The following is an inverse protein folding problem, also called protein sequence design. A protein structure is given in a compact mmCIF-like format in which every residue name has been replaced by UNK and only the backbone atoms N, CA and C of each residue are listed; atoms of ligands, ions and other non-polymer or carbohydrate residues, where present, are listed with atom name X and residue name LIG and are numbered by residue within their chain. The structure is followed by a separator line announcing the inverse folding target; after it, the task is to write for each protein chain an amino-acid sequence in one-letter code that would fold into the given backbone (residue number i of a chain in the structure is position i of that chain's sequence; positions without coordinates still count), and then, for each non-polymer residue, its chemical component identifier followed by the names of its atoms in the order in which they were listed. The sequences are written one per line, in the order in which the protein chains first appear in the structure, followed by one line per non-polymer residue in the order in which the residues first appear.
data_IF_082377130245
#
_entry.id   IF_082377130245
#
_cell.length_a   1.000
_cell.length_b   1.000
_cell.length_c   1.000
_cell.angle_alpha   90.00
_cell.angle_beta   90.00
_cell.angle_gamma   90.00
#
_symmetry.space_group_name_H-M   'P 1'
#
loop_
_entity.id
_entity.type
_entity.pdbx_description
1 polymer ?
#
# COMPACT_ATOMS: atom_id res chain seq x y z
N UNK A 1 -24.78 -70.31 -33.94
CA UNK A 1 -25.92 -69.65 -34.70
C UNK A 1 -26.00 -68.22 -34.73
N UNK A 2 -26.06 -67.91 -36.06
CA UNK A 2 -25.68 -66.36 -36.33
C UNK A 2 -26.38 -64.99 -36.33
N UNK A 3 -25.91 -64.12 -36.23
CA UNK A 3 -26.31 -62.50 -36.28
C UNK A 3 -27.86 -62.36 -35.49
N UNK A 4 -28.02 -61.42 -35.27
CA UNK A 4 -27.29 -59.90 -36.16
C UNK A 4 -27.01 -58.53 -35.04
N UNK A 5 -26.19 -57.36 -35.88
CA UNK A 5 -26.03 -56.08 -35.37
C UNK A 5 -27.58 -55.54 -35.49
N UNK A 6 -28.04 -54.80 -34.31
CA UNK A 6 -28.33 -53.45 -34.88
C UNK A 6 -27.76 -52.39 -34.56
N UNK A 7 -27.46 -51.16 -34.77
CA UNK A 7 -26.94 -50.08 -34.58
C UNK A 7 -28.43 -49.33 -34.08
N UNK A 8 -28.07 -48.70 -33.03
CA UNK A 8 -29.24 -47.36 -33.15
C UNK A 8 -28.53 -46.25 -32.78
N UNK A 9 -28.82 -44.77 -32.73
CA UNK A 9 -27.98 -43.83 -33.15
C UNK A 9 -28.40 -43.18 -31.53
N UNK A 10 -27.37 -42.44 -31.15
CA UNK A 10 -27.07 -41.78 -30.39
C UNK A 10 -28.48 -40.14 -30.03
N UNK A 11 -28.36 -39.65 -28.81
CA UNK A 11 -28.70 -37.93 -29.16
C UNK A 11 -28.05 -37.31 -28.56
N UNK A 12 -26.92 -36.30 -29.12
CA UNK A 12 -26.20 -35.52 -28.80
C UNK A 12 -26.91 -34.37 -28.21
N UNK A 13 -26.93 -34.61 -26.41
CA UNK A 13 -27.18 -33.67 -25.54
C UNK A 13 -26.01 -32.75 -25.93
N UNK A 14 -26.11 -31.96 -26.87
CA UNK A 14 -24.92 -30.54 -26.75
C UNK A 14 -25.70 -29.87 -25.60
N UNK A 15 -24.59 -29.91 -24.43
CA UNK A 15 -25.03 -29.13 -23.10
C UNK A 15 -24.29 -28.10 -22.92
N UNK A 16 -24.71 -26.60 -23.89
CA UNK A 16 -24.07 -25.34 -23.87
C UNK A 16 -23.78 -25.12 -22.22
N UNK A 17 -22.84 -25.27 -21.73
CA UNK A 17 -22.30 -24.66 -20.75
C UNK A 17 -21.69 -23.60 -20.90
N UNK A 18 -23.17 -22.60 -21.25
CA UNK A 18 -22.98 -21.12 -20.89
C UNK A 18 -21.57 -21.08 -20.06
N UNK A 19 -20.14 -20.47 -20.14
CA UNK A 19 -19.23 -20.32 -19.58
C UNK A 19 -20.00 -18.74 -19.21
N UNK A 20 -20.45 -18.53 -18.11
CA UNK A 20 -20.91 -17.48 -17.59
C UNK A 20 -19.25 -17.43 -17.01
N UNK A 21 -18.27 -16.57 -17.40
CA UNK A 21 -17.04 -16.10 -17.35
C UNK A 21 -17.03 -15.03 -16.07
N UNK A 22 -17.88 -15.41 -14.63
CA UNK A 22 -17.81 -14.87 -13.45
C UNK A 22 -16.30 -14.28 -13.13
N UNK A 23 -15.84 -13.21 -13.74
CA UNK A 23 -14.79 -12.82 -13.29
C UNK A 23 -14.13 -12.72 -12.13
N UNK A 24 -13.93 -13.64 -11.24
CA UNK A 24 -13.21 -13.81 -10.14
C UNK A 24 -12.36 -12.72 -9.68
N UNK A 25 -13.20 -12.18 -9.05
CA UNK A 25 -12.34 -11.13 -8.30
C UNK A 25 -11.11 -11.50 -7.55
N UNK A 26 -9.60 -11.03 -8.00
CA UNK A 26 -8.65 -11.78 -8.02
C UNK A 26 -8.43 -11.81 -6.54
N UNK A 27 -7.86 -12.70 -6.10
CA UNK A 27 -7.77 -12.91 -3.92
C UNK A 27 -6.79 -11.40 -4.23
N UNK A 28 -7.02 -11.01 -2.90
CA UNK A 28 -6.10 -10.17 -2.18
C UNK A 28 -4.60 -10.21 -2.30
N UNK A 29 -4.44 -11.12 -1.91
CA UNK A 29 -2.95 -11.57 -1.87
C UNK A 29 -2.39 -12.07 -3.04
N UNK A 30 -2.53 -11.95 -3.74
CA UNK A 30 -2.66 -12.34 -5.00
C UNK A 30 -1.91 -11.05 -5.88
N UNK A 31 -2.50 -9.63 -5.29
CA UNK A 31 -1.81 -8.63 -5.93
C UNK A 31 -0.95 -8.17 -5.12
N UNK A 32 -0.33 -8.29 -3.81
CA UNK A 32 1.05 -8.59 -3.75
C UNK A 32 1.83 -8.93 -3.90
N UNK A 33 1.54 -10.94 -3.89
CA UNK A 33 3.11 -11.33 -4.39
C UNK A 33 3.23 -11.08 -5.85
N UNK A 34 2.56 -10.70 -6.68
CA UNK A 34 2.85 -10.11 -7.97
C UNK A 34 3.72 -9.37 -8.00
N UNK A 35 3.19 -7.95 -7.15
CA UNK A 35 3.95 -6.79 -7.10
C UNK A 35 4.88 -7.06 -6.24
N UNK A 36 5.10 -7.83 -4.99
CA UNK A 36 6.66 -8.27 -4.56
C UNK A 36 7.54 -8.95 -5.85
N UNK A 37 7.49 -9.87 -6.78
CA UNK A 37 8.00 -10.19 -7.48
C UNK A 37 7.98 -9.33 -8.88
N UNK A 38 7.67 -8.30 -9.18
CA UNK A 38 7.82 -7.49 -10.23
C UNK A 38 8.46 -6.42 -9.47
N UNK A 39 8.66 -5.99 -7.96
CA UNK A 39 10.03 -4.98 -7.96
C UNK A 39 11.37 -5.90 -7.67
N UNK A 40 12.06 -5.36 -8.60
CA UNK A 40 14.12 -5.99 -7.61
C UNK A 40 14.15 -6.03 -6.55
N UNK A 41 15.17 -7.36 -6.33
CA UNK A 41 14.99 -7.00 -4.47
C UNK A 41 15.92 -5.49 -4.32
N UNK A 42 17.05 -5.36 -4.94
CA UNK A 42 17.71 -4.11 -4.54
C UNK A 42 17.06 -2.89 -4.38
N UNK A 43 15.43 -3.01 -4.77
CA UNK A 43 14.47 -1.78 -4.87
C UNK A 43 13.36 -1.88 -3.73
N UNK A 44 13.87 -3.02 -3.10
CA UNK A 44 12.86 -3.40 -1.62
C UNK A 44 13.39 -2.93 -0.86
N UNK A 45 12.54 -2.98 0.66
CA UNK A 45 13.04 -2.39 1.53
C UNK A 45 13.13 -3.19 2.83
N UNK A 46 13.79 -3.35 3.65
CA UNK A 46 14.19 -3.89 4.93
C UNK A 46 14.00 -2.86 5.83
N UNK A 47 13.36 -3.44 6.75
CA UNK A 47 13.15 -2.77 8.44
C UNK A 47 13.93 -3.13 9.59
N UNK A 48 14.65 -2.25 9.54
CA UNK A 48 15.95 -2.56 10.95
C UNK A 48 15.62 -2.13 12.33
N UNK A 49 14.93 -2.26 12.97
CA UNK A 49 14.24 -1.64 14.40
C UNK A 49 15.32 -1.22 14.31
N UNK A 50 15.19 -0.14 15.52
CA UNK A 50 16.53 0.66 16.97
C UNK A 50 15.67 0.41 18.06
N UNK A 51 16.19 1.23 18.89
CA UNK A 51 15.77 1.55 20.16
C UNK A 51 14.00 1.94 20.44
N UNK A 52 13.05 1.47 20.99
CA UNK A 52 11.79 2.07 21.20
C UNK A 52 11.06 1.72 19.90
N UNK A 53 10.52 2.69 19.25
CA UNK A 53 9.77 2.88 18.19
C UNK A 53 10.31 3.38 16.77
N UNK A 54 11.71 3.73 17.09
CA UNK A 54 12.76 3.53 16.26
C UNK A 54 12.95 2.74 14.86
N UNK A 55 13.47 2.74 13.54
CA UNK A 55 13.42 2.13 12.81
C UNK A 55 13.91 2.97 11.85
N UNK A 56 15.16 1.82 10.75
CA UNK A 56 15.43 1.81 9.34
C UNK A 56 14.52 1.20 8.39
N UNK A 57 14.25 1.80 7.37
CA UNK A 57 13.90 1.70 6.41
C UNK A 57 14.88 1.74 5.20
N UNK A 58 15.54 0.65 4.67
CA UNK A 58 16.80 0.77 3.68
C UNK A 58 16.40 -0.51 2.74
N UNK A 59 16.99 -0.53 1.39
CA UNK A 59 17.25 -1.23 0.61
C UNK A 59 18.02 -2.10 1.26
N UNK A 60 17.64 -3.83 0.76
CA UNK A 60 18.34 -4.98 1.64
C UNK A 60 19.81 -4.65 1.34
N UNK A 61 20.96 -4.99 2.88
CA UNK A 61 22.33 -5.28 2.62
C UNK A 61 22.55 -3.46 2.31
N UNK A 62 22.21 -2.48 2.51
CA UNK A 62 22.95 -1.25 2.35
C UNK A 62 22.29 -0.25 3.72
N UNK A 63 23.16 0.06 4.46
CA UNK A 63 23.07 0.91 5.54
C UNK A 63 23.25 1.74 5.74
N UNK A 64 24.41 2.02 4.82
CA UNK A 64 25.23 3.65 3.89
C UNK A 64 24.07 4.90 3.43
N UNK A 65 23.44 4.14 2.53
CA UNK A 65 22.59 5.47 1.60
C UNK A 65 21.19 4.87 2.10
N UNK A 66 21.02 4.66 3.38
CA UNK A 66 19.64 4.11 3.94
C UNK A 66 18.73 5.91 3.43
N UNK A 67 17.40 5.73 2.30
CA UNK A 67 16.87 6.93 2.43
C UNK A 67 15.76 7.15 3.80
N UNK A 68 15.05 6.28 4.51
CA UNK A 68 14.82 6.81 5.92
C UNK A 68 15.81 6.05 6.86
N UNK A 69 16.80 6.53 7.11
CA UNK A 69 17.70 6.09 8.30
C UNK A 69 16.51 6.24 9.53
N UNK A 70 16.66 5.77 10.52
CA UNK A 70 16.16 6.10 11.98
C UNK A 70 17.36 6.40 12.90
N UNK A 71 18.33 6.54 12.38
CA UNK A 71 19.55 7.16 13.49
C UNK A 71 18.84 8.68 13.59
N UNK A 72 19.58 9.42 14.90
CA UNK A 72 18.69 10.67 14.97
C UNK A 72 17.26 10.85 14.89
N UNK A 73 16.33 9.89 15.36
CA UNK A 73 15.44 9.36 15.82
C UNK A 73 14.42 10.08 14.16
N UNK A 74 15.10 9.98 13.33
CA UNK A 74 14.18 10.98 12.27
C UNK A 74 13.04 9.88 11.71
N UNK A 75 13.55 7.94 11.62
CA UNK A 75 12.20 7.31 11.21
C UNK A 75 11.50 6.44 12.40
N UNK A 76 10.50 6.72 12.30
CA UNK A 76 9.83 5.55 13.57
C UNK A 76 8.20 4.82 13.25
N UNK A 77 8.13 3.81 13.56
CA UNK A 77 7.12 2.81 12.95
C UNK A 77 6.11 3.63 14.36
N UNK A 78 5.11 3.63 13.33
CA UNK A 78 3.60 4.37 13.93
C UNK A 78 2.71 3.13 13.99
N UNK A 79 2.62 2.44 12.88
CA UNK A 79 1.69 0.99 13.16
C UNK A 79 2.00 -0.01 12.09
N UNK A 80 1.69 -1.44 12.95
CA UNK A 80 1.84 -2.60 11.99
C UNK A 80 0.46 -3.25 11.49
N UNK A 81 -0.18 -3.33 10.98
CA UNK A 81 -1.57 -3.68 10.50
C UNK A 81 -1.70 -4.66 9.67
N UNK A 82 -2.30 -5.65 9.47
CA UNK A 82 -2.13 -6.66 8.57
C UNK A 82 -3.22 -6.06 7.52
N UNK A 83 -3.23 -5.46 6.54
CA UNK A 83 -3.80 -4.52 5.64
C UNK A 83 -4.70 -5.41 4.61
N UNK A 84 -3.72 -6.59 4.41
CA UNK A 84 -4.94 -7.49 3.58
C UNK A 84 -5.09 -8.97 3.60
N UNK A 85 -4.91 -9.50 5.11
CA UNK A 85 -5.58 -10.33 5.67
C UNK A 85 -4.83 -11.59 5.22
N UNK A 86 -3.19 -11.24 4.66
CA UNK A 86 -2.44 -12.66 4.88
C UNK A 86 -1.67 -13.16 5.76
N UNK A 87 -2.21 -12.70 7.26
CA UNK A 87 -1.80 -13.17 8.36
C UNK A 87 0.10 -12.32 8.21
N UNK A 88 0.45 -11.54 7.53
CA UNK A 88 1.45 -10.71 7.53
C UNK A 88 1.46 -9.44 7.95
N UNK A 89 2.41 -8.79 9.05
CA UNK A 89 2.27 -7.46 9.47
C UNK A 89 2.92 -6.17 8.38
N UNK A 90 1.87 -5.54 8.43
CA UNK A 90 2.69 -4.55 7.54
C UNK A 90 3.00 -3.72 8.53
N UNK A 91 3.50 -2.22 7.74
CA UNK A 91 4.36 -1.02 8.37
C UNK A 91 3.83 0.42 7.60
N UNK A 92 3.39 1.03 8.61
CA UNK A 92 3.30 2.56 8.41
C UNK A 92 4.18 3.56 9.56
N UNK A 93 4.93 4.48 8.42
CA UNK A 93 6.35 4.78 9.07
C UNK A 93 6.14 6.60 9.51
N UNK A 94 6.78 6.76 10.28
CA UNK A 94 6.33 8.64 9.85
C UNK A 94 8.40 8.89 9.44
N UNK A 95 8.44 9.73 8.82
CA UNK A 95 10.03 9.71 8.39
C UNK A 95 10.00 11.33 8.88
N UNK A 96 11.11 11.83 9.32
CA UNK A 96 11.21 13.48 10.00
C UNK A 96 12.70 13.84 8.96
N UNK A 97 12.48 14.25 8.00
CA UNK A 97 13.66 14.41 6.65
C UNK A 97 13.15 15.33 5.92
N UNK A 98 11.90 16.14 5.74
CA UNK A 98 11.50 16.79 4.46
C UNK A 98 11.31 18.17 5.46
N UNK A 99 11.73 19.87 5.07
CA UNK A 99 11.17 20.81 5.41
C UNK A 99 10.37 21.32 4.34
N UNK A 100 9.42 22.34 4.46
CA UNK A 100 9.06 23.02 3.59
C UNK A 100 8.94 24.59 4.43
N UNK A 101 9.93 25.15 3.75
CA UNK A 101 9.96 26.99 4.80
C UNK A 101 10.30 26.02 6.72
N UNK A 102 9.25 26.91 7.13
CA UNK A 102 9.52 27.16 8.14
C UNK A 102 7.92 25.77 9.08
N UNK A 103 7.70 25.17 8.34
CA UNK A 103 7.05 23.76 8.17
C UNK A 103 7.97 22.74 8.42
N UNK A 104 7.43 21.91 9.80
CA UNK A 104 7.85 20.74 9.52
C UNK A 104 6.86 20.30 8.87
N UNK A 105 7.30 19.25 7.79
CA UNK A 105 6.42 18.20 7.40
C UNK A 105 7.37 16.98 7.20
N UNK A 106 6.10 16.14 7.77
CA UNK A 106 6.76 14.74 8.00
C UNK A 106 5.86 14.00 6.89
N UNK A 107 6.89 12.99 6.15
CA UNK A 107 6.61 11.91 5.18
C UNK A 107 6.22 10.91 5.86
N UNK A 108 4.73 10.34 5.96
CA UNK A 108 4.16 9.18 5.77
C UNK A 108 4.27 7.74 4.62
N UNK A 109 4.96 6.95 5.20
CA UNK A 109 5.16 5.86 4.09
C UNK A 109 4.43 4.72 5.14
N UNK A 110 3.36 3.96 3.89
CA UNK A 110 3.12 2.29 3.94
C UNK A 110 3.80 1.29 3.30
N UNK A 111 4.15 0.41 4.16
CA UNK A 111 4.93 -0.86 3.49
C UNK A 111 4.34 -2.00 3.38
N UNK A 112 4.25 -2.99 2.51
CA UNK A 112 3.28 -4.01 2.81
C UNK A 112 4.86 -5.25 2.63
N UNK A 113 4.50 -6.39 3.54
CA UNK A 113 5.40 -7.14 3.94
C UNK A 113 5.17 -8.70 2.65
N UNK A 114 6.06 -8.84 1.67
CA UNK A 114 6.52 -9.68 1.06
C UNK A 114 6.64 -11.51 1.30
N UNK A 115 6.70 -12.32 1.11
CA UNK A 115 7.13 -13.82 1.27
C UNK A 115 7.97 -14.05 2.31
N UNK A 116 8.91 -13.15 1.62
CA UNK A 116 10.41 -13.30 1.92
C UNK A 116 10.68 -12.08 3.45
N UNK A 117 10.02 -11.66 3.59
CA UNK A 117 10.07 -10.38 4.91
C UNK A 117 10.68 -9.07 4.58
N UNK A 118 10.97 -8.75 3.40
CA UNK A 118 11.20 -7.61 2.78
C UNK A 118 9.98 -7.04 2.37
N UNK A 119 9.96 -5.44 1.93
CA UNK A 119 8.83 -4.72 2.11
C UNK A 119 9.14 -4.11 0.85
N UNK A 120 7.91 -3.87 0.30
CA UNK A 120 7.68 -3.01 -0.80
C UNK A 120 6.74 -1.73 -0.48
N UNK A 121 7.20 -0.53 -1.19
CA UNK A 121 6.74 0.84 -0.80
C UNK A 121 4.93 0.98 -1.19
N UNK A 122 3.95 0.94 -0.43
CA UNK A 122 2.96 0.87 -1.32
C UNK A 122 2.11 2.56 -1.15
N UNK A 123 2.99 3.29 -0.38
CA UNK A 123 2.17 4.87 0.23
C UNK A 123 3.47 5.26 0.26
N UNK A 124 4.19 7.00 -0.43
CA UNK A 124 4.75 7.48 0.08
C UNK A 124 4.32 9.07 0.31
N UNK A 125 3.66 9.88 1.13
CA UNK A 125 3.14 11.35 0.93
C UNK A 125 3.55 12.06 2.02
N UNK A 126 3.53 13.75 2.13
CA UNK A 126 3.62 14.38 2.83
C UNK A 126 2.20 14.03 3.68
N UNK A 127 2.29 13.81 5.02
CA UNK A 127 1.17 14.02 5.96
C UNK A 127 1.01 14.32 7.44
N UNK A 128 -0.16 15.30 8.20
CA UNK A 128 0.55 15.24 9.43
C UNK A 128 0.07 14.11 9.91
N UNK A 129 -0.71 13.08 9.74
CA UNK A 129 -1.61 12.06 10.18
C UNK A 129 -1.42 11.27 8.99
N UNK A 130 -1.45 10.02 9.33
CA UNK A 130 -1.91 9.07 8.23
C UNK A 130 -2.06 7.32 9.32
N UNK A 131 -3.70 6.50 9.56
CA UNK A 131 -4.00 6.21 9.96
C UNK A 131 -4.72 4.95 9.16
N UNK A 132 -4.39 3.61 9.14
CA UNK A 132 -5.36 2.38 8.86
C UNK A 132 -6.49 2.25 9.51
N UNK A 133 -7.66 2.19 9.45
CA UNK A 133 -9.10 1.80 10.47
C UNK A 133 -8.78 0.64 11.65
N UNK A 134 -9.27 0.11 12.40
CA UNK A 134 -9.10 -1.08 13.21
C UNK A 134 -9.31 -1.83 12.54
N UNK A 135 -8.33 -3.28 13.03
CA UNK A 135 -8.60 -4.80 12.09
C UNK A 135 -9.68 -5.64 12.91
N UNK A 136 -10.07 -6.91 12.56
CA UNK A 136 -9.38 -7.17 11.14
C UNK A 136 -10.02 -6.70 9.77
N UNK A 137 -9.03 -6.71 8.96
CA UNK A 137 -9.23 -6.12 7.39
C UNK A 137 -9.82 -7.51 6.30
N UNK A 138 -10.53 -7.10 5.79
CA UNK A 138 -11.31 -8.04 4.71
C UNK A 138 -10.53 -7.74 3.27
N UNK A 139 -10.06 -6.81 3.08
CA UNK A 139 -9.33 -6.35 1.80
C UNK A 139 -8.56 -5.15 2.13
N UNK A 140 -7.23 -4.28 1.39
CA UNK A 140 -7.08 -3.48 1.59
C UNK A 140 -8.07 -2.25 1.91
N UNK A 141 -7.83 -1.72 2.90
CA UNK A 141 -8.81 -0.68 3.73
C UNK A 141 -8.42 0.45 2.86
N UNK A 142 -9.43 1.20 3.54
CA UNK A 142 -9.33 3.02 2.84
C UNK A 142 -8.57 3.39 4.29
N UNK A 143 -7.38 3.84 4.13
CA UNK A 143 -6.94 4.59 4.82
C UNK A 143 -7.21 6.08 5.00
N UNK A 144 -6.98 6.56 5.75
CA UNK A 144 -7.65 8.23 7.03
C UNK A 144 -5.71 8.63 7.10
N UNK A 145 -5.50 10.13 5.86
CA UNK A 145 -4.61 11.01 6.44
C UNK A 145 -5.33 12.74 6.85
N UNK A 146 -4.47 13.55 7.42
CA UNK A 146 -4.66 14.89 6.99
C UNK A 146 -3.23 15.36 7.07
N UNK A 147 -4.08 16.65 6.36
CA UNK A 147 -2.72 17.70 6.16
C UNK A 147 -2.70 19.25 6.87
N UNK A 148 -2.45 19.70 7.69
CA UNK A 148 -2.20 21.06 8.40
C UNK A 148 -1.53 21.66 7.67
N UNK A 149 -2.31 22.53 6.86
CA UNK A 149 -1.55 23.92 6.35
C UNK A 149 -1.79 24.81 6.52
N UNK A 150 -0.88 26.29 7.11
CA UNK A 150 -0.84 27.24 7.27
C UNK A 150 -1.31 28.34 6.32
N UNK A 151 -2.06 29.13 6.97
CA UNK A 151 -2.74 30.15 6.17
C UNK A 151 -2.33 31.71 6.28
N UNK A 152 -1.49 32.21 5.83
CA UNK A 152 -1.02 33.18 5.80
C UNK A 152 -0.25 33.88 7.30
N UNK A 153 0.25 34.71 7.71
CA UNK A 153 0.53 35.66 8.91
C UNK A 153 -0.34 35.85 10.00
N UNK A 154 -0.32 34.66 11.07
CA UNK A 154 -1.27 34.88 11.56
C UNK A 154 -1.13 33.45 12.32
N UNK A 155 -0.80 32.36 12.37
CA UNK A 155 -0.76 30.82 13.21
C UNK A 155 -2.03 30.54 12.84
N UNK A 156 -3.11 30.66 11.86
CA UNK A 156 -4.19 29.97 11.35
C UNK A 156 -3.60 28.79 10.42
N UNK A 157 -4.42 27.47 11.24
CA UNK A 157 -3.76 25.96 10.42
C UNK A 157 -5.64 25.65 9.56
N UNK A 158 -5.55 25.67 8.45
CA UNK A 158 -6.34 24.83 7.69
C UNK A 158 -5.92 23.21 7.54
N UNK A 159 -6.70 22.44 8.49
CA UNK A 159 -6.61 21.03 8.22
C UNK A 159 -7.61 20.00 6.81
N UNK A 160 -6.75 19.74 6.12
CA UNK A 160 -7.54 19.08 4.80
C UNK A 160 -7.35 17.39 5.64
N UNK A 161 -9.05 16.45 5.58
CA UNK A 161 -8.66 15.19 5.64
C UNK A 161 -8.61 14.81 4.39
N UNK A 162 -8.11 13.88 4.15
CA UNK A 162 -7.84 13.01 2.74
C UNK A 162 -7.90 11.40 3.41
N UNK A 163 -8.70 10.92 2.34
CA UNK A 163 -8.90 9.62 1.95
C UNK A 163 -7.96 8.95 1.23
N UNK A 164 -7.50 7.59 1.18
CA UNK A 164 -6.75 7.20 0.39
C UNK A 164 -6.89 5.41 0.05
N UNK A 165 -7.12 5.05 -1.56
CA UNK A 165 -7.53 3.97 -1.86
C UNK A 165 -6.95 3.22 -2.57
N UNK A 166 -6.35 1.81 -2.01
CA UNK A 166 -5.57 1.06 -2.73
C UNK A 166 -6.33 1.13 -4.28
N UNK A 167 -5.09 1.06 -4.88
CA UNK A 167 -4.55 0.98 -6.50
C UNK A 167 -4.25 -0.55 -6.86
N UNK A 168 -5.42 -1.35 -7.04
CA UNK A 168 -4.80 -3.00 -7.09
C UNK A 168 -3.90 -3.39 -8.69
N UNK A 169 -4.40 -2.49 -9.14
CA UNK A 169 -3.53 -2.37 -10.57
C UNK A 169 -2.06 -1.95 -10.61
N UNK A 170 -2.00 -1.16 -9.64
CA UNK A 170 -0.67 -0.45 -9.17
C UNK A 170 -0.01 -0.73 -8.46
N UNK A 171 -0.70 -1.45 -7.35
CA UNK A 171 -0.43 -2.37 -6.30
C UNK A 171 0.29 -0.80 -5.37
N UNK A 172 -0.51 0.30 -5.39
CA UNK A 172 0.00 1.75 -4.73
C UNK A 172 -1.69 2.66 -3.93
N UNK A 173 -1.31 3.18 -2.64
CA UNK A 173 -2.65 4.02 -2.30
C UNK A 173 -2.54 4.78 -2.95
N UNK A 174 -3.56 5.58 -3.40
CA UNK A 174 -3.68 6.71 -3.78
C UNK A 174 -4.83 7.81 -3.33
N UNK A 175 -4.50 9.09 -3.34
CA UNK A 175 -5.24 10.11 -3.15
C UNK A 175 -6.71 10.10 -3.88
N UNK A 176 -7.53 11.25 -3.61
CA UNK A 176 -8.58 12.10 -4.71
C UNK A 176 -7.97 12.56 -6.06
N UNK A 177 -8.57 12.15 -6.68
CA UNK A 177 -8.33 12.74 -8.25
C UNK A 177 -8.01 14.22 -8.12
N UNK A 178 -6.19 14.93 -8.68
CA UNK A 178 -6.02 16.05 -8.42
C UNK A 178 -5.24 16.43 -7.37
N UNK A 179 -5.12 15.57 -6.53
CA UNK A 179 -4.15 15.66 -4.90
C UNK A 179 -2.72 15.21 -5.53
N UNK A 180 -1.99 16.29 -4.88
CA UNK A 180 -0.44 15.84 -5.24
C UNK A 180 0.21 15.53 -3.68
N UNK A 181 0.63 14.48 -3.63
CA UNK A 181 0.81 13.59 -2.36
C UNK A 181 2.47 13.97 -1.88
N UNK A 182 2.96 14.45 -2.81
CA UNK A 182 4.36 14.78 -2.92
C UNK A 182 4.34 16.63 -2.05
N UNK A 183 3.09 17.20 -2.26
CA UNK A 183 2.93 18.55 -1.78
C UNK A 183 2.72 18.29 -0.25
N UNK A 184 3.68 19.42 0.07
CA UNK A 184 2.99 19.48 1.82
C UNK A 184 1.53 20.10 1.99
N UNK A 185 1.50 21.44 1.36
CA UNK A 185 -0.22 22.28 1.14
C UNK A 185 -0.09 22.00 -0.20
N UNK A 186 -1.92 22.24 -0.84
CA UNK A 186 -1.91 22.83 -2.13
C UNK A 186 -1.35 24.43 -2.13
N UNK A 187 -1.22 24.55 -3.56
CA UNK A 187 -0.81 25.78 -3.97
C UNK A 187 -2.37 26.39 -3.66
N UNK A 188 -2.19 27.34 -2.97
CA UNK A 188 -3.11 28.71 -2.53
C UNK A 188 -2.96 28.74 -4.07
N UNK A 189 -4.35 28.99 -4.67
CA UNK A 189 -5.15 29.51 -5.90
C UNK A 189 -4.88 31.45 -5.58
N UNK A 190 -4.54 31.80 -6.37
CA UNK A 190 -4.46 33.58 -6.64
C UNK A 190 -5.89 33.89 -7.10
#
# INVERSE_FOLDING_TARGET
MTMPYVLRAAPLLAGLCLATSCAAKQPVADVLDRACAAVSIDDRIELLPLEGKHVSACPPGDDEGCPYSGQQGKTSLSDTPDLNKDGRKDAILTYFGSSYGDIDVTDKLVLAQCKDGTYIRLLEGKFTTLSAPAMPHAVWPELEATRNCPQGHGGAVRTEKIRLTFDSKAAQYRGPAGLNLAAACPAQGD
#
